data_IF_967167787633
#
_entry.id   IF_967167787633
#
_cell.length_a   1.000
_cell.length_b   1.000
_cell.length_c   1.000
_cell.angle_alpha   90.00
_cell.angle_beta   90.00
_cell.angle_gamma   90.00
#
_symmetry.space_group_name_H-M   'P 1'
#
loop_
_entity.id
_entity.type
_entity.pdbx_description
1 polymer ?
#
# COMPACT_ATOMS: atom_id res chain seq x y z
N UNK A 1 5.71 6.37 21.08
CA UNK A 1 6.88 6.91 20.44
C UNK A 1 6.62 5.75 19.07
N UNK A 2 7.70 6.13 17.94
CA UNK A 2 7.55 5.63 16.53
C UNK A 2 8.74 4.45 17.02
N UNK A 3 8.61 2.92 16.85
CA UNK A 3 10.17 2.53 17.04
C UNK A 3 10.38 2.83 16.17
N UNK A 4 12.27 3.25 16.51
CA UNK A 4 13.57 3.69 15.74
C UNK A 4 13.56 2.65 14.24
N UNK A 5 13.92 2.83 13.26
CA UNK A 5 14.34 2.55 11.78
C UNK A 5 15.31 1.59 12.49
N UNK A 6 15.34 -0.31 12.14
CA UNK A 6 16.50 -0.46 11.76
C UNK A 6 17.53 -0.45 10.69
N UNK A 7 18.94 -0.37 10.95
CA UNK A 7 20.32 -0.10 10.09
C UNK A 7 19.73 -1.14 8.27
N UNK A 8 18.66 -1.77 8.59
CA UNK A 8 18.41 -2.60 7.59
C UNK A 8 17.22 -2.62 6.83
N UNK A 9 16.53 -1.68 7.61
CA UNK A 9 15.87 -0.70 7.00
C UNK A 9 16.37 0.25 6.29
N UNK A 10 16.43 0.99 7.04
CA UNK A 10 17.61 2.35 6.20
C UNK A 10 18.51 2.20 5.16
N UNK A 11 18.91 0.85 5.10
CA UNK A 11 19.49 0.25 3.54
C UNK A 11 18.83 0.02 2.72
N UNK A 12 17.31 -0.06 2.62
CA UNK A 12 16.71 -0.66 1.79
C UNK A 12 15.51 0.16 1.68
N UNK A 13 15.26 1.11 2.26
CA UNK A 13 14.56 2.10 1.86
C UNK A 13 14.39 2.96 0.71
N UNK A 14 13.42 2.82 -0.31
CA UNK A 14 13.46 3.65 -1.58
C UNK A 14 14.30 5.24 -1.58
N UNK A 15 15.04 5.51 -2.13
CA UNK A 15 15.25 6.77 -1.95
C UNK A 15 14.01 7.94 -2.97
N UNK A 16 13.71 7.09 -3.92
CA UNK A 16 12.37 7.61 -4.75
C UNK A 16 11.25 7.99 -4.55
N UNK A 17 10.49 9.03 -4.84
CA UNK A 17 9.00 8.55 -4.48
C UNK A 17 8.57 7.99 -5.17
N UNK A 18 7.28 6.94 -4.96
CA UNK A 18 5.92 6.16 -5.74
C UNK A 18 5.14 6.58 -6.81
N UNK A 19 6.18 7.19 -7.66
CA UNK A 19 5.66 8.18 -8.46
C UNK A 19 6.34 8.47 -10.09
N UNK A 20 6.13 8.20 -11.21
CA UNK A 20 7.21 8.35 -12.15
C UNK A 20 7.23 9.77 -12.72
N UNK A 21 6.73 10.93 -12.08
CA UNK A 21 6.80 12.44 -12.22
C UNK A 21 8.10 12.58 -11.95
N UNK A 22 9.00 13.37 -12.84
CA UNK A 22 10.19 13.82 -12.88
C UNK A 22 11.58 12.86 -12.94
N UNK A 23 11.09 11.59 -13.03
CA UNK A 23 12.13 10.45 -13.34
C UNK A 23 12.64 10.72 -14.75
N UNK A 24 14.00 10.27 -14.80
CA UNK A 24 14.27 10.26 -16.21
C UNK A 24 14.62 8.55 -16.73
N UNK A 25 13.87 8.76 -17.87
CA UNK A 25 13.84 7.17 -18.15
C UNK A 25 15.21 6.71 -19.11
N UNK A 26 16.17 7.43 -19.44
CA UNK A 26 17.58 7.28 -19.71
C UNK A 26 18.58 6.44 -18.90
N UNK A 27 18.37 6.92 -17.77
CA UNK A 27 18.84 6.05 -16.22
C UNK A 27 17.88 5.51 -15.85
N UNK A 28 18.71 3.92 -16.27
CA UNK A 28 18.03 2.83 -16.14
C UNK A 28 17.96 2.22 -14.35
N UNK A 29 18.59 2.86 -13.57
CA UNK A 29 19.06 2.60 -12.30
C UNK A 29 17.74 3.05 -11.18
N UNK A 30 17.46 4.81 -11.86
CA UNK A 30 16.43 5.70 -11.27
C UNK A 30 15.35 4.92 -11.39
N UNK A 31 15.08 4.45 -12.66
CA UNK A 31 13.69 3.96 -13.13
C UNK A 31 13.40 2.60 -12.86
N UNK A 32 14.67 1.76 -12.77
CA UNK A 32 14.17 0.59 -11.63
C UNK A 32 13.72 0.83 -10.38
N UNK A 33 14.21 1.83 -9.89
CA UNK A 33 14.52 2.51 -8.53
C UNK A 33 12.55 2.67 -8.37
N UNK A 34 12.24 3.73 -9.05
CA UNK A 34 10.91 4.35 -9.20
C UNK A 34 10.15 2.99 -9.48
N UNK A 35 10.05 2.08 -10.51
CA UNK A 35 9.40 0.75 -10.82
C UNK A 35 9.17 -0.01 -9.15
N UNK A 36 10.07 -0.35 -8.72
CA UNK A 36 10.34 -0.42 -7.40
C UNK A 36 9.37 0.20 -6.21
N UNK A 37 9.72 1.72 -6.25
CA UNK A 37 9.05 2.33 -5.34
C UNK A 37 7.29 2.25 -5.13
N UNK A 38 6.57 1.55 -6.64
CA UNK A 38 5.30 2.23 -6.90
C UNK A 38 4.66 0.92 -6.16
N UNK A 39 5.66 -0.17 -6.71
CA UNK A 39 4.94 -1.72 -6.79
C UNK A 39 5.05 -1.98 -5.09
N UNK A 40 6.04 -1.30 -4.13
CA UNK A 40 6.17 -1.37 -2.65
C UNK A 40 5.36 -0.87 -2.10
N UNK A 41 4.89 0.77 -2.61
CA UNK A 41 3.51 0.86 -2.20
C UNK A 41 2.17 0.41 -1.96
N UNK A 42 1.89 -0.17 -3.35
CA UNK A 42 0.83 -1.02 -3.20
C UNK A 42 1.24 -2.36 -2.63
N UNK A 43 1.95 -2.63 -2.38
CA UNK A 43 2.11 -3.73 -1.22
C UNK A 43 1.58 -3.10 0.40
N UNK A 44 2.01 -1.83 0.28
CA UNK A 44 1.75 -1.67 2.00
C UNK A 44 0.36 -1.44 1.85
N UNK A 45 -0.26 -1.08 0.88
CA UNK A 45 -1.79 -0.74 1.52
C UNK A 45 -2.69 -2.10 1.24
N UNK A 46 -2.15 -3.49 0.63
CA UNK A 46 -2.56 -4.55 0.78
C UNK A 46 -1.89 -5.24 2.20
N UNK A 47 -1.30 -4.92 2.75
CA UNK A 47 -0.92 -5.04 4.12
C UNK A 47 -1.66 -4.29 5.06
N UNK A 48 -2.20 -2.71 5.09
CA UNK A 48 -3.14 -2.35 5.40
C UNK A 48 -4.23 -3.11 5.31
N UNK A 49 -4.83 -3.25 4.35
CA UNK A 49 -6.11 -4.47 4.43
C UNK A 49 -6.18 -5.29 5.03
N UNK A 50 -4.71 -5.98 5.12
CA UNK A 50 -4.94 -7.21 5.75
C UNK A 50 -4.97 -6.95 7.46
N UNK A 51 -4.34 -5.53 8.11
CA UNK A 51 -4.27 -5.37 9.55
C UNK A 51 -5.83 -5.08 9.90
N UNK A 52 -6.42 -4.36 8.54
CA UNK A 52 -8.09 -4.20 9.16
C UNK A 52 -8.87 -5.69 8.93
N UNK A 53 -8.83 -6.63 7.96
CA UNK A 53 -9.34 -8.01 7.94
C UNK A 53 -9.12 -8.70 9.64
N UNK A 54 -7.57 -8.54 10.25
CA UNK A 54 -7.38 -9.48 11.01
C UNK A 54 -8.24 -8.49 12.49
N UNK A 55 -7.94 -7.11 12.20
CA UNK A 55 -9.13 -7.01 13.28
C UNK A 55 -10.38 -6.81 13.15
N UNK A 56 -11.51 -7.05 12.12
CA UNK A 56 -12.41 -7.76 11.85
C UNK A 56 -13.07 -8.96 12.37
N UNK A 57 -11.71 -9.74 11.77
CA UNK A 57 -11.83 -11.26 12.44
C UNK A 57 -12.27 -11.24 13.54
N UNK A 58 -10.91 -10.60 14.91
CA UNK A 58 -11.36 -10.68 16.00
C UNK A 58 -12.79 -10.10 16.25
N UNK A 59 -12.99 -8.48 15.83
CA UNK A 59 -14.51 -8.71 16.52
C UNK A 59 -15.66 -9.93 16.20
N UNK A 60 -15.35 -10.26 15.04
CA UNK A 60 -16.46 -11.26 14.75
C UNK A 60 -16.19 -12.26 16.10
N UNK A 61 -14.77 -12.71 16.40
CA UNK A 61 -14.72 -13.64 17.54
C UNK A 61 -15.10 -13.42 19.06
N UNK A 62 -14.93 -11.89 19.51
CA UNK A 62 -15.69 -11.52 20.45
C UNK A 62 -17.27 -10.88 20.51
N UNK A 63 -17.63 -10.81 19.16
CA UNK A 63 -19.09 -10.15 19.52
C UNK A 63 -20.18 -11.46 19.22
N UNK A 64 -19.53 -12.55 18.81
CA UNK A 64 -20.42 -13.62 18.08
C UNK A 64 -21.56 -13.21 17.40
N UNK A 65 -22.50 -13.98 18.15
CA UNK A 65 -24.47 -13.31 17.06
C UNK A 65 -24.26 -11.48 16.93
N UNK A 66 -23.56 -11.31 17.77
CA UNK A 66 -23.84 -9.93 17.51
C UNK A 66 -23.43 -8.78 16.63
N UNK A 67 -21.97 -9.72 15.77
CA UNK A 67 -21.24 -9.00 14.77
C UNK A 67 -21.65 -8.29 13.71
N UNK A 68 -23.09 -8.79 13.41
CA UNK A 68 -23.54 -7.54 12.17
C UNK A 68 -24.00 -5.92 13.07
N UNK A 69 -23.71 -6.20 14.57
CA UNK A 69 -24.48 -4.59 14.81
C UNK A 69 -23.56 -4.07 15.15
N UNK A 70 -22.52 -4.59 15.61
CA UNK A 70 -20.99 -4.05 16.30
C UNK A 70 -19.69 -4.23 15.52
N UNK A 71 -19.64 -4.69 14.57
CA UNK A 71 -18.36 -4.84 13.61
C UNK A 71 -19.10 -4.54 12.11
N UNK A 72 -19.96 -3.49 11.94
CA UNK A 72 -20.66 -2.47 10.73
C UNK A 72 -19.21 -1.70 10.19
N UNK A 73 -18.59 -1.08 11.10
CA UNK A 73 -17.46 0.26 10.61
C UNK A 73 -16.09 -0.75 10.28
N UNK A 74 -15.85 -1.73 10.73
CA UNK A 74 -14.52 -2.71 10.84
C UNK A 74 -15.23 -3.17 8.89
N UNK A 75 -16.41 -3.61 8.62
CA UNK A 75 -16.74 -4.16 7.52
C UNK A 75 -16.86 -3.27 6.48
N UNK A 76 -17.20 -2.37 6.85
CA UNK A 76 -17.50 -1.16 5.72
C UNK A 76 -15.82 -1.29 5.48
N UNK A 77 -15.41 -0.76 6.14
CA UNK A 77 -13.96 0.07 6.12
C UNK A 77 -13.00 -0.97 4.81
N UNK A 78 -13.18 -2.38 5.79
CA UNK A 78 -12.68 -3.43 4.43
C UNK A 78 -13.38 -3.50 3.19
N UNK A 79 -14.08 -3.73 2.95
CA UNK A 79 -14.67 -3.73 1.62
C UNK A 79 -14.29 -2.40 1.15
N UNK A 80 -14.22 -0.81 1.56
CA UNK A 80 -13.63 0.05 0.50
C UNK A 80 -12.29 -0.12 0.44
N UNK A 81 -11.43 -0.13 0.93
CA UNK A 81 -10.21 -1.05 0.64
C UNK A 81 -9.94 -2.01 0.15
N UNK A 82 -10.48 -3.08 -0.46
CA UNK A 82 -10.97 -4.29 -1.37
C UNK A 82 -11.15 -3.38 -2.72
N UNK A 83 -11.81 -2.46 -2.79
CA UNK A 83 -11.45 -1.56 -4.30
C UNK A 83 -10.45 -1.56 -4.68
N UNK A 84 -9.27 -0.71 -3.92
CA UNK A 84 -8.66 0.26 -4.25
C UNK A 84 -7.06 -0.73 -3.73
N UNK A 85 -7.32 -1.11 -2.65
CA UNK A 85 -5.90 -1.76 -2.23
C UNK A 85 -5.67 -3.23 -2.86
N UNK A 86 -5.01 -3.06 -3.94
CA UNK A 86 -4.65 -4.17 -4.59
C UNK A 86 -3.58 -4.12 -5.78
N UNK A 87 -2.62 -4.59 -5.65
CA UNK A 87 -1.17 -4.73 -6.48
C UNK A 87 -1.61 -4.60 -8.13
N UNK A 88 -1.62 -3.87 -8.64
CA UNK A 88 -1.59 -3.53 -9.55
C UNK A 88 -0.58 -3.85 -11.07
N UNK A 89 0.63 -3.39 -10.64
CA UNK A 89 2.15 -3.10 -11.14
C UNK A 89 2.24 -1.96 -11.17
N UNK A 90 3.30 -1.68 -12.05
CA UNK A 90 4.02 -0.45 -12.24
C UNK A 90 4.05 0.21 -13.84
N UNK A 91 3.50 -0.95 -14.77
CA UNK A 91 3.33 -0.87 -16.04
C UNK A 91 2.51 0.36 -16.34
N UNK A 92 1.10 0.15 -15.52
CA UNK A 92 0.30 1.22 -16.11
C UNK A 92 0.59 2.43 -16.07
N UNK A 93 1.37 3.08 -15.18
CA UNK A 93 1.55 4.48 -14.46
C UNK A 93 2.66 4.67 -15.29
N UNK A 94 3.71 3.58 -15.17
CA UNK A 94 4.61 4.21 -16.33
C UNK A 94 4.45 4.54 -17.10
N UNK A 95 3.56 3.97 -18.58
CA UNK A 95 3.06 4.42 -19.71
C UNK A 95 2.02 5.37 -19.82
N UNK A 96 1.27 5.64 -18.70
CA UNK A 96 0.58 7.02 -18.69
C UNK A 96 0.22 7.91 -17.75
N UNK A 97 1.97 8.20 -17.41
CA UNK A 97 2.09 9.59 -16.55
C UNK A 97 2.07 10.62 -17.45
N UNK A 98 1.44 11.39 -17.02
CA UNK A 98 1.10 13.32 -17.57
C UNK A 98 2.75 14.15 -17.19
N UNK A 99 2.84 14.22 -18.13
CA UNK A 99 3.83 15.14 -18.13
C UNK A 99 3.52 16.30 -17.67
N UNK A 100 3.46 16.91 -16.10
CA UNK A 100 3.27 18.15 -16.18
C UNK A 100 4.05 19.22 -16.51
N UNK A 101 3.89 19.60 -17.57
CA UNK A 101 4.89 20.64 -18.43
C UNK A 101 4.36 22.27 -17.78
#
# INVERSE_FOLDING_TARGET
MPTPESPAFLAKKPTVPPTFDGVDYEDNKRLKQAQDAVVREQWVQVMMGRLVREELSKCYYREGVNHLEKCGPLREKYLQMLKDHRVRGFRFEQQNYIDKK
#
